data_IF_352062533360
#
_entry.id   IF_352062533360
#
_cell.length_a   1.000
_cell.length_b   1.000
_cell.length_c   1.000
_cell.angle_alpha   90.00
_cell.angle_beta   90.00
_cell.angle_gamma   90.00
#
_symmetry.space_group_name_H-M   'P 1'
#
loop_
_entity.id
_entity.type
_entity.pdbx_description
1 polymer ?
#
# COMPACT_ATOMS: atom_id res chain seq x y z
N UNK A 1 -57.39 -1.61 32.86
CA UNK A 1 -57.93 -0.89 32.63
C UNK A 1 -57.67 0.39 32.13
N UNK A 2 -57.63 0.70 30.50
CA UNK A 2 -57.41 2.40 30.23
C UNK A 2 -56.35 2.24 29.10
N UNK A 3 -56.89 1.91 28.06
CA UNK A 3 -56.13 2.13 27.01
C UNK A 3 -56.21 3.58 26.39
N UNK A 4 -54.99 3.41 25.18
CA UNK A 4 -55.17 5.03 24.41
C UNK A 4 -54.04 6.46 24.36
N UNK A 5 -53.14 6.90 23.81
CA UNK A 5 -53.15 6.58 22.14
C UNK A 5 -51.90 7.06 21.24
N UNK A 6 -51.42 6.16 20.98
CA UNK A 6 -50.50 6.22 20.18
C UNK A 6 -50.45 7.72 19.54
N UNK A 7 -50.15 8.56 19.24
CA UNK A 7 -50.13 9.70 18.66
C UNK A 7 -48.65 9.69 17.32
N UNK A 8 -49.60 9.53 16.25
CA UNK A 8 -48.54 9.67 14.54
C UNK A 8 -48.72 11.24 13.80
N UNK A 9 -47.34 11.71 13.86
CA UNK A 9 -47.16 12.54 13.06
C UNK A 9 -46.00 12.59 11.64
N UNK A 10 -46.77 13.34 11.09
CA UNK A 10 -46.55 12.82 9.32
C UNK A 10 -45.20 12.85 8.45
N UNK A 11 -45.26 12.18 7.44
CA UNK A 11 -44.69 11.80 6.00
C UNK A 11 -43.82 13.01 5.30
N UNK A 12 -42.93 13.12 5.50
CA UNK A 12 -42.31 13.91 4.51
C UNK A 12 -42.59 13.58 3.08
N UNK A 13 -42.06 14.60 1.97
CA UNK A 13 -42.36 14.45 0.81
C UNK A 13 -41.23 13.50 -0.14
N UNK A 14 -41.52 12.75 -0.98
CA UNK A 14 -41.50 12.61 -2.12
C UNK A 14 -39.96 12.15 -2.61
N UNK A 15 -38.94 11.01 -2.40
CA UNK A 15 -38.22 10.44 -3.35
C UNK A 15 -38.76 9.84 -4.64
N UNK A 16 -38.68 10.58 -5.49
CA UNK A 16 -39.01 10.13 -7.60
C UNK A 16 -37.32 9.19 -7.30
N UNK A 17 -37.88 7.97 -7.85
CA UNK A 17 -37.04 7.18 -8.63
C UNK A 17 -37.08 7.46 -9.94
N UNK A 18 -35.63 7.58 -9.94
CA UNK A 18 -34.81 7.53 -11.60
C UNK A 18 -35.27 6.12 -11.92
N UNK A 19 -35.77 6.09 -13.59
CA UNK A 19 -35.65 4.78 -14.46
C UNK A 19 -34.42 4.33 -14.82
N UNK A 20 -34.51 2.92 -14.77
CA UNK A 20 -33.66 1.48 -14.92
C UNK A 20 -33.83 1.33 -17.06
N UNK A 21 -32.45 1.52 -16.98
CA UNK A 21 -32.20 1.52 -18.80
C UNK A 21 -32.69 -0.14 -18.65
N UNK A 22 -34.03 0.25 -19.98
CA UNK A 22 -34.17 -1.45 -20.42
C UNK A 22 -33.75 -1.15 -21.65
N UNK A 23 -32.92 -2.43 -22.05
CA UNK A 23 -32.39 -3.15 -23.45
C UNK A 23 -32.11 -4.41 -23.45
N UNK A 24 -32.54 -5.34 -23.51
CA UNK A 24 -32.33 -6.81 -24.05
C UNK A 24 -32.53 -6.70 -25.79
N UNK A 25 -31.40 -7.43 -26.29
CA UNK A 25 -31.80 -8.29 -27.44
C UNK A 25 -30.55 -9.24 -27.60
N UNK A 26 -30.92 -10.41 -27.54
CA UNK A 26 -29.98 -11.46 -28.25
C UNK A 26 -29.86 -11.82 -29.39
N UNK A 27 -29.10 -12.33 -30.16
CA UNK A 27 -29.10 -13.63 -30.75
C UNK A 27 -28.20 -14.25 -31.79
N UNK A 28 -27.81 -15.81 -31.76
CA UNK A 28 -27.07 -16.26 -32.32
C UNK A 28 -25.25 -15.96 -33.02
N UNK A 29 -24.83 -17.09 -32.47
CA UNK A 29 -23.36 -17.13 -32.95
C UNK A 29 -23.03 -17.70 -34.11
N UNK A 30 -21.51 -17.76 -34.77
CA UNK A 30 -20.85 -18.81 -35.25
C UNK A 30 -19.70 -18.56 -35.18
N UNK A 31 -18.80 -20.17 -35.33
CA UNK A 31 -17.83 -20.33 -34.84
C UNK A 31 -17.12 -20.99 -36.64
N UNK A 32 -16.04 -20.29 -37.23
CA UNK A 32 -14.75 -21.06 -36.95
C UNK A 32 -13.67 -20.05 -37.54
N UNK A 33 -12.66 -20.53 -36.73
CA UNK A 33 -11.53 -21.08 -37.03
C UNK A 33 -10.31 -19.49 -37.88
N UNK A 34 -8.84 -19.37 -37.51
CA UNK A 34 -7.60 -19.20 -38.05
C UNK A 34 -7.33 -18.04 -37.82
N UNK A 35 -6.20 -17.49 -37.34
CA UNK A 35 -5.44 -16.54 -37.47
C UNK A 35 -5.13 -15.16 -37.32
N UNK A 36 -4.72 -14.88 -35.83
CA UNK A 36 -3.96 -13.42 -35.65
C UNK A 36 -4.03 -13.53 -34.41
N UNK A 37 -2.93 -13.47 -34.33
CA UNK A 37 -2.03 -13.41 -32.83
C UNK A 37 -2.28 -11.49 -32.37
N UNK A 38 -3.84 -11.61 -31.89
CA UNK A 38 -4.15 -10.25 -31.30
C UNK A 38 -3.28 -9.80 -30.53
N UNK A 39 -2.01 -9.05 -30.78
CA UNK A 39 -1.13 -8.38 -29.76
C UNK A 39 -2.10 -7.69 -29.03
N UNK A 40 -2.75 -7.86 -27.67
CA UNK A 40 -3.85 -7.20 -26.95
C UNK A 40 -2.93 -5.39 -26.61
N UNK A 41 -3.50 -4.54 -27.26
CA UNK A 41 -3.75 -3.48 -27.33
C UNK A 41 -3.28 -2.88 -25.90
N UNK A 42 -2.25 -2.72 -25.59
CA UNK A 42 -1.72 -2.09 -24.29
C UNK A 42 -2.27 -0.91 -23.96
N UNK A 43 -3.73 -0.32 -24.00
CA UNK A 43 -4.03 1.29 -24.27
C UNK A 43 -4.92 0.97 -22.54
N UNK A 44 -4.08 0.53 -21.49
CA UNK A 44 -4.21 0.87 -20.25
C UNK A 44 -3.63 2.09 -20.00
N UNK A 45 -3.82 3.21 -19.20
CA UNK A 45 -2.90 4.26 -19.03
C UNK A 45 -1.72 3.68 -18.18
N UNK A 46 -0.69 4.53 -19.12
CA UNK A 46 0.99 3.62 -18.57
C UNK A 46 1.42 3.64 -17.49
N UNK A 47 0.45 4.37 -16.54
CA UNK A 47 0.76 4.02 -14.21
C UNK A 47 -0.83 3.85 -14.41
N UNK A 48 -0.89 2.81 -13.33
CA UNK A 48 -2.07 2.47 -12.77
C UNK A 48 -2.03 3.67 -11.65
N UNK A 49 -3.14 3.76 -10.90
CA UNK A 49 -3.66 5.29 -10.14
C UNK A 49 -2.56 5.03 -9.12
N UNK A 50 -2.05 6.21 -9.04
CA UNK A 50 -0.31 6.36 -7.92
C UNK A 50 -1.12 6.80 -7.01
N UNK A 51 -1.68 6.13 -5.82
CA UNK A 51 -2.13 6.44 -4.37
C UNK A 51 -1.50 7.69 -3.87
N UNK A 52 -1.62 8.44 -3.89
CA UNK A 52 -0.98 9.83 -3.20
C UNK A 52 -0.36 9.66 -1.80
N UNK A 53 -1.02 8.54 -1.02
CA UNK A 53 -0.66 8.46 0.21
C UNK A 53 0.85 7.86 0.11
N UNK A 54 1.17 6.90 -1.02
CA UNK A 54 2.39 6.26 -1.33
C UNK A 54 3.79 7.41 -2.17
N UNK A 55 3.26 8.07 -2.35
CA UNK A 55 4.12 9.57 -2.35
C UNK A 55 4.34 10.25 -1.43
N UNK A 56 3.17 10.16 -0.69
CA UNK A 56 3.39 10.85 0.70
C UNK A 56 4.79 10.15 1.94
N UNK A 57 4.46 8.98 1.55
CA UNK A 57 5.03 7.79 2.81
C UNK A 57 6.52 7.92 1.98
N UNK A 58 6.35 7.62 0.61
CA UNK A 58 8.19 7.45 0.17
C UNK A 58 9.01 9.14 0.33
N UNK A 59 8.68 10.04 0.19
CA UNK A 59 9.26 11.28 0.54
C UNK A 59 9.17 11.53 2.09
N UNK A 60 8.00 11.24 3.53
CA UNK A 60 8.91 11.26 4.59
C UNK A 60 9.73 10.00 5.34
N UNK A 61 9.50 8.75 4.45
CA UNK A 61 10.59 7.91 4.74
C UNK A 61 11.96 8.02 3.86
N UNK A 62 12.09 8.67 3.06
CA UNK A 62 13.37 9.05 2.57
C UNK A 62 14.18 10.05 3.68
N UNK A 63 13.64 10.95 3.71
CA UNK A 63 13.65 11.88 4.40
C UNK A 63 14.80 11.49 6.20
N UNK A 64 13.87 10.32 6.60
CA UNK A 64 14.35 9.55 7.75
C UNK A 64 15.29 8.82 7.57
N UNK A 65 15.42 7.95 6.53
CA UNK A 65 16.50 7.23 5.74
C UNK A 65 17.72 8.03 6.12
N UNK A 66 17.56 9.15 5.60
CA UNK A 66 18.39 9.73 5.24
C UNK A 66 19.29 10.31 6.56
N UNK A 67 18.55 11.44 7.25
CA UNK A 67 18.92 11.67 8.55
C UNK A 67 19.77 10.46 9.56
N UNK A 68 18.75 8.92 9.24
CA UNK A 68 19.07 7.90 10.19
C UNK A 68 20.36 7.34 9.41
N UNK A 69 21.71 7.59 8.32
CA UNK A 69 22.92 7.23 7.64
C UNK A 69 22.14 5.91 6.54
N UNK A 70 20.89 6.39 5.92
CA UNK A 70 20.55 5.17 5.17
C UNK A 70 20.04 6.34 3.86
N UNK A 71 20.81 5.50 2.40
CA UNK A 71 20.07 5.34 1.34
C UNK A 71 18.59 5.02 1.06
N UNK A 72 17.57 5.35 0.76
CA UNK A 72 16.44 4.36 0.14
C UNK A 72 16.54 4.79 -1.10
N UNK A 73 16.03 3.55 -1.35
CA UNK A 73 15.28 3.21 -3.18
C UNK A 73 14.00 2.53 -2.89
N UNK A 74 13.19 2.68 -3.89
CA UNK A 74 12.01 2.32 -4.48
C UNK A 74 12.07 1.84 -5.26
N UNK A 75 11.50 -0.07 -5.31
CA UNK A 75 11.29 -0.95 -5.85
C UNK A 75 10.28 -1.17 -6.61
N UNK A 76 9.56 -1.15 -6.31
CA UNK A 76 7.70 -1.57 -6.50
C UNK A 76 7.29 -0.49 -7.81
N UNK A 77 5.63 -1.18 -8.12
CA UNK A 77 5.07 -0.71 -9.36
C UNK A 77 4.03 0.29 -8.80
N UNK A 78 4.29 0.56 -7.54
CA UNK A 78 2.90 1.73 -6.69
C UNK A 78 1.45 1.48 -7.36
N UNK A 79 0.89 -0.23 -7.67
CA UNK A 79 -0.33 -0.16 -8.41
C UNK A 79 -0.76 -0.48 -7.00
N UNK A 80 -0.27 -1.36 -6.18
CA UNK A 80 -1.04 -2.40 -4.88
C UNK A 80 -0.11 -2.08 -3.77
N UNK A 81 1.22 -1.81 -4.19
CA UNK A 81 2.17 -2.16 -2.68
C UNK A 81 3.34 -0.80 -3.01
N UNK A 82 3.71 -0.23 -1.64
CA UNK A 82 5.08 0.43 -1.50
C UNK A 82 6.13 -0.13 -1.29
N UNK A 83 6.53 -1.20 -2.10
CA UNK A 83 8.53 -1.94 -1.90
C UNK A 83 9.31 -1.07 -1.99
N UNK A 84 10.36 -0.57 -0.76
CA UNK A 84 11.32 0.42 -0.37
C UNK A 84 12.28 -0.81 0.01
N UNK A 85 13.79 0.22 -0.05
CA UNK A 85 14.93 -0.63 0.14
C UNK A 85 16.08 0.33 0.62
N UNK A 86 16.01 0.02 1.89
CA UNK A 86 16.97 0.88 2.71
C UNK A 86 18.26 0.45 2.70
N UNK A 87 19.41 1.16 2.40
CA UNK A 87 20.96 0.58 2.12
C UNK A 87 21.77 1.67 3.68
N UNK A 88 22.45 1.29 3.99
CA UNK A 88 23.11 2.28 4.91
C UNK A 88 24.17 2.78 4.18
N UNK A 89 24.62 3.76 3.81
CA UNK A 89 25.21 4.76 3.56
C UNK A 89 26.82 5.60 4.43
N UNK A 90 26.54 5.69 5.43
CA UNK A 90 27.47 6.39 6.69
C UNK A 90 27.61 5.04 7.40
N UNK A 91 28.94 4.67 8.39
CA UNK A 91 29.22 3.79 9.37
C UNK A 91 28.55 3.53 10.64
N UNK A 92 27.68 5.19 11.03
CA UNK A 92 26.86 5.67 12.33
C UNK A 92 25.12 5.32 11.54
N UNK A 93 24.87 4.48 10.61
CA UNK A 93 23.71 4.15 10.55
C UNK A 93 22.52 3.73 11.58
N UNK A 94 21.60 4.25 11.98
CA UNK A 94 21.12 2.87 13.04
C UNK A 94 20.83 1.75 12.78
N UNK A 95 19.89 1.27 13.90
CA UNK A 95 19.22 -0.10 13.99
C UNK A 95 18.73 -0.02 13.03
N UNK A 96 18.50 -0.80 12.28
CA UNK A 96 17.63 -1.18 11.15
C UNK A 96 16.13 -1.16 11.89
N UNK A 97 15.91 -1.61 12.63
CA UNK A 97 14.07 -1.57 13.57
C UNK A 97 13.59 0.07 13.84
N UNK A 98 14.83 1.04 14.69
CA UNK A 98 14.74 2.13 14.76
C UNK A 98 14.59 2.85 13.68
N UNK A 99 15.14 2.64 12.54
CA UNK A 99 14.50 3.23 11.72
C UNK A 99 13.52 3.10 10.94
N UNK A 100 12.76 1.67 10.83
CA UNK A 100 11.38 1.08 10.61
C UNK A 100 10.00 1.80 11.74
N UNK A 101 10.63 1.61 12.49
CA UNK A 101 9.22 2.13 13.72
C UNK A 101 9.56 4.10 13.82
N UNK A 102 10.29 4.58 13.22
CA UNK A 102 10.11 5.91 13.11
C UNK A 102 9.38 6.58 11.96
N UNK A 103 9.52 5.68 10.65
CA UNK A 103 8.82 5.73 9.57
C UNK A 103 7.25 5.44 10.05
N UNK A 104 7.34 3.89 10.71
CA UNK A 104 5.70 3.82 11.07
C UNK A 104 5.10 4.99 12.07
N UNK A 105 5.36 5.24 12.76
CA UNK A 105 5.42 6.82 13.57
C UNK A 105 4.83 7.93 13.14
N UNK A 106 6.15 8.18 12.01
CA UNK A 106 5.69 9.78 11.03
C UNK A 106 4.85 9.29 9.77
N UNK A 107 4.80 8.19 8.87
CA UNK A 107 4.16 8.17 8.47
C UNK A 107 2.17 8.12 8.59
N UNK A 108 2.31 7.61 9.76
CA UNK A 108 0.90 7.32 10.63
C UNK A 108 0.64 5.96 9.78
N UNK A 109 1.27 4.76 9.72
CA UNK A 109 1.48 3.33 9.80
C UNK A 109 1.61 2.41 10.87
N UNK A 110 1.47 1.07 10.35
CA UNK A 110 1.06 0.13 11.42
C UNK A 110 1.84 -1.02 11.02
N UNK A 111 3.00 -1.12 11.66
CA UNK A 111 3.74 -2.76 10.93
C UNK A 111 2.54 -3.60 11.45
N UNK A 112 2.57 -4.81 10.60
CA UNK A 112 1.87 -6.07 10.83
C UNK A 112 2.83 -7.10 11.85
N UNK A 113 3.58 -6.92 11.47
CA UNK A 113 4.78 -8.31 12.68
C UNK A 113 5.96 -7.33 13.25
N UNK A 114 5.95 -7.34 14.14
CA UNK A 114 7.13 -7.18 14.72
C UNK A 114 8.27 -7.74 14.58
N UNK A 115 8.03 -8.73 14.38
CA UNK A 115 10.00 -9.71 13.99
C UNK A 115 9.88 -9.76 12.47
N UNK A 116 10.84 -8.64 12.10
CA UNK A 116 11.11 -8.79 10.46
C UNK A 116 11.62 -10.14 9.82
N UNK A 117 10.97 -10.50 8.82
CA UNK A 117 11.31 -11.43 7.57
C UNK A 117 12.78 -11.30 7.52
N UNK A 118 13.65 -12.46 7.46
CA UNK A 118 15.03 -12.36 7.02
C UNK A 118 14.87 -12.43 5.81
N UNK A 119 15.73 -11.80 4.99
CA UNK A 119 15.90 -12.47 3.53
C UNK A 119 17.17 -11.81 3.02
N UNK A 120 17.66 -12.49 1.75
CA UNK A 120 18.88 -12.65 1.40
C UNK A 120 20.47 -12.11 1.68
N UNK A 121 21.11 -12.24 2.13
CA UNK A 121 22.08 -11.11 2.51
C UNK A 121 22.19 -10.36 3.80
N UNK A 122 21.46 -10.85 4.82
CA UNK A 122 21.13 -10.47 5.65
C UNK A 122 20.26 -9.29 5.85
N UNK A 123 19.59 -8.79 4.96
CA UNK A 123 18.30 -8.43 4.59
C UNK A 123 17.11 -8.29 5.59
N UNK A 124 16.94 -7.37 6.37
CA UNK A 124 15.49 -7.61 6.91
C UNK A 124 14.46 -7.05 6.74
N UNK A 125 12.99 -7.64 6.63
CA UNK A 125 12.00 -6.87 5.84
C UNK A 125 10.97 -6.91 6.67
N UNK A 126 10.09 -5.67 7.07
CA UNK A 126 8.75 -5.46 7.70
C UNK A 126 7.37 -5.38 6.52
N UNK A 127 6.69 -5.34 6.56
CA UNK A 127 5.14 -4.88 5.95
C UNK A 127 4.62 -4.09 7.21
N UNK A 128 4.17 -3.31 6.47
CA UNK A 128 3.36 -1.89 6.94
C UNK A 128 1.78 -1.96 6.39
N UNK A 129 1.21 -1.43 7.04
CA UNK A 129 -0.18 -1.38 6.59
C UNK A 129 -0.09 0.19 6.95
N UNK A 130 -1.02 0.73 5.70
CA UNK A 130 -2.06 2.61 7.00
C UNK A 130 -3.34 2.04 8.06
N UNK A 131 -3.65 3.08 8.42
CA UNK A 131 -4.45 3.13 9.57
C UNK A 131 -5.62 3.08 9.27
N UNK A 132 -5.94 3.75 8.42
CA UNK A 132 -7.41 4.48 8.06
C UNK A 132 -7.91 3.35 6.40
N UNK A 133 -8.85 3.21 6.57
CA UNK A 133 -9.47 2.38 5.08
C UNK A 133 -9.50 1.14 5.60
N UNK A 134 -10.77 0.87 4.84
CA UNK A 134 -11.13 -0.91 4.62
C UNK A 134 -10.20 -1.79 3.69
N UNK A 135 -9.53 -0.94 2.75
CA UNK A 135 -8.56 -2.21 1.53
C UNK A 135 -7.21 -1.81 1.93
N UNK A 136 -6.85 -3.29 2.44
CA UNK A 136 -5.11 -3.58 2.64
C UNK A 136 -4.56 -2.56 1.45
N UNK A 137 -3.91 -1.40 1.91
CA UNK A 137 -2.55 -0.93 0.76
C UNK A 137 -1.45 -0.89 1.74
N UNK A 138 0.01 -1.70 0.99
CA UNK A 138 0.98 -2.48 1.55
C UNK A 138 1.79 -1.62 1.70
N UNK A 139 3.02 -0.99 2.88
CA UNK A 139 4.22 -1.00 2.16
C UNK A 139 5.04 -1.40 2.81
N UNK A 140 6.11 -2.06 2.25
CA UNK A 140 7.15 -2.92 2.71
C UNK A 140 8.42 -2.57 2.18
N UNK A 141 9.52 -2.72 3.31
CA UNK A 141 10.32 -1.84 3.36
C UNK A 141 11.64 -2.78 3.96
N UNK A 142 12.54 -3.55 2.91
CA UNK A 142 14.08 -3.92 3.04
C UNK A 142 14.73 -3.31 3.86
N UNK A 143 15.96 -3.52 4.95
CA UNK A 143 16.79 -2.52 5.17
C UNK A 143 18.25 -3.81 5.53
N UNK A 144 18.90 -3.29 4.78
CA UNK A 144 19.86 -4.22 4.78
C UNK A 144 21.03 -3.93 5.83
N UNK A 145 21.37 -4.89 6.73
CA UNK A 145 22.14 -4.63 7.91
C UNK A 145 23.16 -3.59 7.91
N UNK A 146 23.75 -2.86 8.76
CA UNK A 146 24.90 -2.33 8.75
C UNK A 146 26.21 -3.03 8.50
N UNK A 147 27.24 -2.36 8.89
CA UNK A 147 28.59 -3.46 8.83
C UNK A 147 28.92 -3.29 10.28
N UNK A 148 29.36 -4.18 10.51
CA UNK A 148 29.65 -4.40 12.12
C UNK A 148 31.02 -3.35 12.31
N UNK A 149 31.23 -2.33 13.37
CA UNK A 149 32.22 -2.02 13.65
C UNK A 149 32.71 -2.69 14.09
N UNK A 150 34.10 -3.44 14.27
CA UNK A 150 34.95 -4.52 15.29
C UNK A 150 35.30 -3.77 16.05
N UNK A 151 34.19 -3.66 17.16
CA UNK A 151 34.82 -2.99 18.14
C UNK A 151 35.80 -3.70 19.09
N UNK A 152 37.20 -3.05 18.48
CA UNK A 152 38.81 -4.10 19.61
C UNK A 152 38.66 -5.15 19.32
N UNK A 153 39.88 -6.01 18.78
CA UNK A 153 40.00 -7.10 18.82
C UNK A 153 40.83 -6.89 20.01
N UNK A 154 40.89 -7.35 21.24
CA UNK A 154 41.70 -7.21 22.52
C UNK A 154 42.70 -8.65 21.98
N UNK A 155 44.03 -8.25 21.78
CA UNK A 155 45.08 -8.97 21.70
C UNK A 155 45.83 -9.85 22.71
#
# INVERSE_FOLDING_TARGET
MSEEASGRAPMGPGWSAEPEPQGVSALTGDHPSRGGSAAGSLNGPPYGIIDPDYARVFTMARCLAWAEGYALMMHGSFTRDLDLLAVPWTERACDPEKLVRRIEQAADLRIITDEPGQKPHGRLAWTMVFTGFGDPRFVDIGVMPRARNEEGGDQ
#
